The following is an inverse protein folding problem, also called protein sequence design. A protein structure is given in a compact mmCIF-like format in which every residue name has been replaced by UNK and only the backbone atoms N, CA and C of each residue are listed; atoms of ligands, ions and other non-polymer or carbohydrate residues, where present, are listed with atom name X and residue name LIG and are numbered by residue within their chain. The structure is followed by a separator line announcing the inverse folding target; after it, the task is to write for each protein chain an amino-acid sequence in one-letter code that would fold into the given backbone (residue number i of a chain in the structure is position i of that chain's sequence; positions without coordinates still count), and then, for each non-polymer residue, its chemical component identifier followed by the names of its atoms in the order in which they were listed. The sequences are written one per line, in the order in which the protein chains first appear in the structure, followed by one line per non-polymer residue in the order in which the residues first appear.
data_IF_355490706949
#
_entry.id   IF_355490706949
#
_cell.length_a   1.000
_cell.length_b   1.000
_cell.length_c   1.000
_cell.angle_alpha   90.00
_cell.angle_beta   90.00
_cell.angle_gamma   90.00
#
_symmetry.space_group_name_H-M   'P 1'
#
loop_
_entity.id
_entity.type
_entity.pdbx_description
1 polymer ?
#
# COMPACT_ATOMS: atom_id res chain seq x y z
N UNK A 1 -19.29 -44.96 4.63
CA UNK A 1 -19.84 -43.43 4.92
C UNK A 1 -18.42 -42.81 4.45
N UNK A 2 -18.19 -42.41 3.65
CA UNK A 2 -16.96 -41.59 2.82
C UNK A 2 -17.20 -40.07 3.22
N UNK A 3 -16.39 -39.82 4.39
CA UNK A 3 -16.17 -38.48 4.71
C UNK A 3 -15.46 -37.95 3.27
N UNK A 4 -15.65 -37.26 2.25
CA UNK A 4 -15.17 -35.94 1.69
C UNK A 4 -14.82 -34.81 2.71
N UNK A 5 -13.35 -35.07 2.82
CA UNK A 5 -12.65 -33.29 3.11
C UNK A 5 -12.60 -32.52 1.93
N UNK A 6 -13.67 -31.89 2.51
CA UNK A 6 -13.30 -30.72 2.01
C UNK A 6 -12.42 -29.48 1.86
N UNK A 7 -11.35 -29.84 0.97
CA UNK A 7 -10.20 -29.39 1.12
C UNK A 7 -10.44 -27.78 0.88
N UNK A 8 -10.68 -26.70 2.06
CA UNK A 8 -11.06 -25.55 1.68
C UNK A 8 -9.98 -25.23 0.51
N UNK A 9 -10.34 -24.42 -0.74
CA UNK A 9 -9.25 -23.92 -1.65
C UNK A 9 -9.30 -22.60 -1.32
N UNK A 10 -7.74 -22.63 -0.70
CA UNK A 10 -7.66 -21.28 -0.23
C UNK A 10 -7.50 -20.36 -1.74
N UNK A 11 -8.15 -19.38 -1.67
CA UNK A 11 -8.31 -18.56 -3.43
C UNK A 11 -7.06 -17.54 -3.36
N UNK A 12 -6.26 -17.39 -3.92
CA UNK A 12 -4.94 -16.20 -4.61
C UNK A 12 -6.62 -15.03 -4.58
N UNK A 13 -5.69 -14.03 -3.47
CA UNK A 13 -6.59 -12.74 -3.69
C UNK A 13 -5.22 -12.06 -4.14
N UNK A 14 -5.62 -10.64 -4.91
CA UNK A 14 -5.07 -9.83 -5.82
C UNK A 14 -4.61 -8.40 -4.85
N UNK A 15 -4.20 -7.97 -4.56
CA UNK A 15 -3.48 -7.16 -3.34
C UNK A 15 -3.13 -5.37 -4.16
N UNK A 16 -3.20 -4.34 -3.69
CA UNK A 16 -2.88 -3.17 -4.01
C UNK A 16 -2.19 -2.94 -2.53
N UNK A 17 -0.82 -2.53 -2.42
CA UNK A 17 -0.22 -2.07 -1.28
C UNK A 17 0.19 -0.64 -1.43
N UNK A 18 0.13 0.21 -0.82
CA UNK A 18 1.06 1.64 -1.04
C UNK A 18 2.23 1.54 0.02
N UNK A 19 3.00 1.89 0.05
CA UNK A 19 4.40 1.87 1.09
C UNK A 19 4.72 3.14 0.42
N UNK A 20 5.14 3.53 2.17
CA UNK A 20 5.64 4.68 2.22
C UNK A 20 7.15 5.00 3.84
N UNK A 21 7.55 6.24 3.94
CA UNK A 21 8.73 6.16 4.50
C UNK A 21 9.66 7.64 4.53
N UNK A 22 9.89 8.12 5.29
CA UNK A 22 10.62 9.49 5.30
C UNK A 22 11.97 9.66 6.25
N UNK A 23 11.94 8.61 7.18
CA UNK A 23 13.66 8.63 7.89
C UNK A 23 14.49 7.54 7.71
N UNK A 24 15.27 7.95 8.18
CA UNK A 24 16.86 6.86 8.32
C UNK A 24 17.04 6.40 6.47
N UNK A 25 17.88 5.27 6.01
CA UNK A 25 18.06 5.21 4.63
C UNK A 25 16.85 4.84 4.46
N UNK A 26 16.36 5.77 3.13
CA UNK A 26 14.91 5.25 2.92
C UNK A 26 15.01 4.01 1.44
N UNK A 27 16.55 4.32 0.79
CA UNK A 27 16.68 3.39 -0.59
C UNK A 27 17.06 1.74 0.53
N UNK A 28 17.59 1.90 1.21
CA UNK A 28 17.68 0.68 1.94
C UNK A 28 16.48 -0.37 2.92
N UNK A 29 16.01 0.64 3.57
CA UNK A 29 14.38 0.31 3.35
C UNK A 29 13.34 -0.18 2.97
N UNK A 30 13.40 0.80 1.60
CA UNK A 30 12.33 0.39 0.26
C UNK A 30 12.80 -1.13 -0.02
N UNK A 31 14.25 -1.28 -0.54
CA UNK A 31 14.76 -2.45 -0.60
C UNK A 31 14.42 -3.99 0.24
N UNK A 32 14.46 -3.63 1.65
CA UNK A 32 14.65 -4.18 2.54
C UNK A 32 12.72 -5.18 2.99
N UNK A 33 12.11 -4.02 2.60
CA UNK A 33 10.60 -4.13 2.63
C UNK A 33 9.79 -5.01 1.48
N UNK A 34 10.27 -4.69 0.36
CA UNK A 34 9.97 -5.56 -0.78
C UNK A 34 10.29 -7.06 -0.66
N UNK A 35 11.41 -7.42 -0.04
CA UNK A 35 11.97 -8.68 0.29
C UNK A 35 11.43 -9.31 1.31
N UNK A 36 10.90 -8.34 2.37
CA UNK A 36 10.37 -8.84 3.47
C UNK A 36 8.52 -9.06 3.16
N UNK A 37 8.32 -8.18 1.96
CA UNK A 37 6.44 -8.40 1.58
C UNK A 37 6.64 -9.88 0.78
N UNK A 38 7.69 -10.10 -0.14
CA UNK A 38 7.86 -11.20 -1.41
C UNK A 38 8.02 -12.08 -0.64
N UNK A 39 8.22 -12.50 0.63
CA UNK A 39 8.34 -13.64 1.92
C UNK A 39 7.26 -14.13 2.36
N UNK A 40 6.86 -12.89 2.86
CA UNK A 40 5.92 -12.75 4.09
C UNK A 40 4.28 -12.87 3.87
N UNK A 41 4.43 -11.94 3.00
CA UNK A 41 2.63 -11.50 2.48
C UNK A 41 2.55 -12.16 1.27
N UNK A 42 3.31 -12.14 0.30
CA UNK A 42 2.87 -13.15 -1.49
C UNK A 42 3.63 -12.31 -2.12
N UNK A 43 3.85 -12.89 -3.46
CA UNK A 43 4.65 -12.95 -4.56
C UNK A 43 4.05 -11.25 -5.42
N UNK A 44 5.16 -10.60 -5.40
CA UNK A 44 4.91 -9.56 -6.01
C UNK A 44 4.76 -9.52 -7.48
N UNK A 45 3.40 -8.35 -7.79
CA UNK A 45 2.96 -9.05 -9.71
C UNK A 45 3.94 -7.88 -10.06
N UNK A 46 3.95 -6.58 -9.22
CA UNK A 46 4.11 -5.02 -10.24
C UNK A 46 4.64 -4.48 -9.17
N UNK A 47 5.75 -3.09 -9.48
CA UNK A 47 6.37 -2.38 -8.29
C UNK A 47 5.67 -1.11 -9.71
N UNK A 48 5.32 -0.39 -8.99
CA UNK A 48 5.64 1.17 -9.20
C UNK A 48 7.23 1.52 -9.68
N UNK A 49 7.42 2.98 -9.45
CA UNK A 49 8.27 3.82 -9.41
C UNK A 49 8.33 4.18 -8.29
N UNK A 50 9.63 4.45 -7.72
CA UNK A 50 9.74 5.30 -5.93
C UNK A 50 9.40 7.29 -6.15
N UNK A 51 8.45 7.63 -5.63
CA UNK A 51 8.18 9.16 -5.61
C UNK A 51 9.04 9.72 -4.78
N UNK A 52 9.37 10.89 -4.85
CA UNK A 52 9.93 11.91 -3.91
C UNK A 52 8.45 12.93 -3.37
N UNK A 53 7.85 13.12 -2.55
CA UNK A 53 6.90 13.97 -2.05
C UNK A 53 6.99 14.77 -0.45
N UNK A 54 6.29 16.05 -0.67
CA UNK A 54 6.36 16.26 0.74
C UNK A 54 5.63 15.81 1.58
N UNK A 55 5.62 16.14 2.98
CA UNK A 55 4.88 15.19 4.32
C UNK A 55 3.29 15.89 3.45
N UNK A 56 2.54 14.97 3.81
CA UNK A 56 1.38 15.13 3.68
C UNK A 56 -0.18 15.20 5.18
N UNK A 57 -0.59 16.03 5.43
CA UNK A 57 -1.67 16.58 6.44
C UNK A 57 -0.37 16.93 8.09
N UNK A 58 0.94 17.16 7.69
CA UNK A 58 1.85 17.33 8.86
C UNK A 58 2.90 18.15 8.49
N UNK A 59 3.58 18.76 9.50
CA UNK A 59 4.85 19.33 8.80
C UNK A 59 6.39 18.34 9.03
N UNK A 60 6.86 18.38 7.89
CA UNK A 60 8.29 17.73 8.38
C UNK A 60 9.25 18.65 7.49
N UNK A 61 10.71 18.17 7.97
CA UNK A 61 11.68 18.37 7.35
C UNK A 61 11.95 17.32 6.15
N UNK A 62 11.38 16.19 6.46
CA UNK A 62 12.22 15.13 5.47
C UNK A 62 11.02 14.79 4.26
N UNK A 63 11.26 15.28 3.59
CA UNK A 63 10.42 14.27 2.40
C UNK A 63 10.24 13.12 2.64
N UNK A 64 9.16 12.34 1.84
CA UNK A 64 8.29 10.89 2.13
C UNK A 64 9.05 10.58 0.63
N UNK A 65 9.57 8.97 0.74
CA UNK A 65 9.41 8.05 -0.49
C UNK A 65 8.39 7.39 -0.44
N UNK A 66 7.56 7.61 -1.80
CA UNK A 66 5.86 6.45 -2.04
C UNK A 66 6.46 5.79 -2.53
N UNK A 67 5.53 4.50 -2.94
CA UNK A 67 5.42 3.51 -4.16
C UNK A 67 3.76 2.65 -3.84
N UNK A 68 3.80 1.97 -5.25
CA UNK A 68 2.44 1.43 -5.02
C UNK A 68 2.94 -0.07 -5.62
N UNK A 69 2.65 -1.24 -4.97
CA UNK A 69 2.81 -2.56 -5.25
C UNK A 69 1.90 -3.44 -5.35
N UNK A 70 1.69 -4.18 -6.56
CA UNK A 70 0.84 -5.15 -6.97
C UNK A 70 0.91 -6.99 -6.27
N UNK A 71 0.48 -7.12 -5.03
CA UNK A 71 1.15 -8.68 -4.75
C UNK A 71 -0.24 -9.72 -5.16
N UNK A 72 0.04 -11.04 -5.04
CA UNK A 72 -0.71 -12.13 -4.95
C UNK A 72 -0.19 -13.07 -3.39
N UNK A 73 -1.13 -13.14 -2.82
CA UNK A 73 -1.38 -13.07 -1.45
C UNK A 73 -2.48 -14.44 -0.94
N UNK A 74 -2.16 -15.59 -0.01
CA UNK A 74 -3.35 -16.12 0.36
C UNK A 74 -4.12 -15.48 1.64
N UNK A 75 -3.53 -14.71 2.25
CA UNK A 75 -3.69 -14.51 3.72
C UNK A 75 -5.13 -13.78 3.00
N UNK A 76 -6.12 -13.36 4.19
CA UNK A 76 -7.10 -13.21 4.71
C UNK A 76 -6.87 -11.19 4.75
N UNK A 77 -7.96 -10.42 4.76
CA UNK A 77 -7.35 -9.25 4.69
C UNK A 77 -7.22 -8.80 6.17
N UNK A 78 -7.91 -9.09 7.29
CA UNK A 78 -7.22 -9.11 8.64
C UNK A 78 -5.27 -9.62 8.78
N UNK A 79 -5.46 -11.01 8.29
CA UNK A 79 -4.28 -12.12 8.20
C UNK A 79 -3.27 -10.66 7.89
N UNK A 80 -3.32 -10.46 6.62
CA UNK A 80 -2.53 -9.29 5.62
C UNK A 80 -2.77 -8.33 6.61
N UNK A 81 -3.07 -7.61 7.29
CA UNK A 81 -3.18 -6.42 7.99
C UNK A 81 -2.44 -6.70 9.21
N UNK A 82 -2.62 -7.81 9.52
CA UNK A 82 -2.04 -8.03 11.20
C UNK A 82 -0.16 -8.36 10.92
N UNK A 83 0.45 -9.13 9.81
CA UNK A 83 1.87 -9.36 8.98
C UNK A 83 1.81 -8.15 8.90
N UNK A 84 0.99 -7.41 8.24
CA UNK A 84 1.64 -5.98 7.85
C UNK A 84 2.38 -5.01 9.33
N UNK A 85 1.85 -5.18 10.19
CA UNK A 85 1.60 -4.58 11.37
C UNK A 85 3.18 -5.07 12.40
N UNK A 86 3.39 -6.53 11.74
CA UNK A 86 4.74 -6.99 12.36
C UNK A 86 5.72 -6.48 11.59
N UNK A 87 5.34 -6.34 10.33
CA UNK A 87 6.63 -5.95 9.48
C UNK A 87 7.03 -4.06 9.82
N UNK A 88 5.96 -3.49 9.90
CA UNK A 88 6.43 -1.97 10.24
C UNK A 88 6.89 -1.87 11.54
N UNK A 89 6.73 -3.01 12.33
CA UNK A 89 7.53 -2.82 13.95
C UNK A 89 9.12 -3.26 13.94
N UNK A 90 8.98 -4.16 12.80
CA UNK A 90 10.62 -4.27 12.18
C UNK A 90 11.40 -3.14 11.54
N UNK A 91 10.71 -2.20 11.70
CA UNK A 91 11.05 -0.61 11.07
C UNK A 91 11.00 -0.04 11.83
N UNK A 92 10.51 -0.07 13.77
CA UNK A 92 10.45 0.70 14.26
C UNK A 92 9.77 0.95 14.71
N UNK A 93 8.29 1.01 13.88
CA UNK A 93 6.82 2.19 14.27
C UNK A 93 6.85 1.59 15.64
N UNK A 94 6.31 2.30 16.42
CA UNK A 94 5.90 2.14 17.85
C UNK A 94 3.85 2.93 17.44
N UNK A 95 3.65 1.94 17.83
CA UNK A 95 2.25 2.42 18.39
C UNK A 95 1.72 3.16 19.26
N UNK A 96 1.11 4.36 18.75
CA UNK A 96 1.03 5.86 19.79
C UNK A 96 -0.02 6.23 19.36
N UNK A 97 -0.33 7.06 19.84
CA UNK A 97 -1.63 8.12 19.77
C UNK A 97 -1.49 9.22 18.83
N UNK A 98 0.02 9.24 18.02
CA UNK A 98 -0.13 10.49 16.88
C UNK A 98 -0.67 9.41 15.53
N UNK A 99 -1.25 10.02 14.98
CA UNK A 99 -1.80 10.00 13.44
C UNK A 99 -1.21 10.19 12.65
N UNK A 100 -0.28 10.85 12.30
CA UNK A 100 0.97 11.53 11.38
C UNK A 100 1.67 11.60 12.43
N UNK A 101 3.24 10.82 11.96
CA UNK A 101 4.46 11.10 12.47
C UNK A 101 5.17 10.80 11.27
N UNK A 102 6.72 11.34 11.48
CA UNK A 102 7.79 10.58 10.77
C UNK A 102 8.46 9.37 10.95
N UNK A 103 7.91 7.96 10.27
CA UNK A 103 8.20 6.70 9.96
C UNK A 103 9.27 6.30 8.78
N UNK A 104 9.78 5.21 9.72
CA UNK A 104 10.96 4.15 8.23
C UNK A 104 9.95 3.74 7.64
N UNK A 105 8.43 3.30 7.89
CA UNK A 105 8.27 2.32 6.81
C UNK A 105 6.68 2.08 7.35
N UNK A 106 5.64 2.72 6.11
CA UNK A 106 4.26 2.62 6.61
C UNK A 106 3.95 1.79 5.32
N UNK A 107 2.73 0.55 5.49
CA UNK A 107 1.75 -0.34 4.67
C UNK A 107 0.75 0.09 4.89
N UNK A 108 -0.03 0.48 3.62
CA UNK A 108 -0.96 0.83 3.27
C UNK A 108 -1.76 -0.52 2.30
N UNK A 109 -2.93 -0.91 2.64
CA UNK A 109 -4.06 -2.05 1.95
C UNK A 109 -4.49 -1.20 1.30
N UNK A 110 -4.45 -0.54 0.07
CA UNK A 110 -5.09 0.21 -0.89
C UNK A 110 -6.46 -0.30 -1.29
N UNK A 111 -6.57 -1.72 -1.90
CA UNK A 111 -7.59 -2.29 -2.37
C UNK A 111 -6.98 -4.01 -1.93
N UNK A 112 -7.99 -4.92 -2.29
CA UNK A 112 -7.95 -6.05 -2.15
C UNK A 112 -9.06 -6.97 -2.70
N UNK A 113 -8.86 -7.43 -4.57
CA UNK A 113 -9.56 -7.79 -4.99
C UNK A 113 -11.12 -6.55 -5.53
N UNK A 114 -11.75 -7.12 -5.58
CA UNK A 114 -12.90 -6.21 -6.11
C UNK A 114 -14.03 -5.86 -4.68
N UNK A 115 -13.20 -6.17 -3.43
CA UNK A 115 -14.11 -6.34 -2.32
C UNK A 115 -14.22 -5.29 -1.39
N UNK A 116 -15.53 -4.42 -0.60
CA UNK A 116 -15.41 -4.06 -0.15
C UNK A 116 -15.26 -4.51 1.56
N UNK A 117 -14.34 -3.65 2.19
CA UNK A 117 -14.79 -4.27 4.05
C UNK A 117 -14.85 -2.89 4.55
N UNK A 118 -15.47 -2.76 5.78
CA UNK A 118 -15.65 -1.93 6.69
C UNK A 118 -15.94 -2.49 7.79
N UNK A 119 -14.83 -2.40 9.10
CA UNK A 119 -14.76 -2.94 10.37
C UNK A 119 -14.21 -1.81 10.83
N UNK A 120 -13.71 -2.09 12.29
CA UNK A 120 -13.11 -0.85 13.31
C UNK A 120 -11.87 -0.62 13.33
N UNK A 121 -11.18 -1.72 12.91
CA UNK A 121 -9.84 -1.57 12.84
C UNK A 121 -9.03 -1.95 10.76
N UNK A 122 -10.06 -1.70 9.75
CA UNK A 122 -9.42 -1.80 8.37
C UNK A 122 -10.86 -1.57 7.59
N UNK A 123 -10.53 -0.87 6.59
CA UNK A 123 -11.32 -0.07 5.37
C UNK A 123 -10.97 -0.69 4.27
N UNK A 124 -11.26 -1.26 3.24
CA UNK A 124 -10.78 -1.57 1.63
C UNK A 124 -12.30 -1.75 1.20
N UNK A 125 -12.23 -0.68 -0.19
CA UNK A 125 -10.99 0.25 -0.20
C UNK A 125 -10.24 0.86 0.51
N UNK A 126 -9.06 1.75 0.70
CA UNK A 126 -8.37 2.58 1.58
C UNK A 126 -9.41 3.67 1.60
N UNK A 127 -9.87 4.17 2.64
CA UNK A 127 -10.92 5.71 2.89
C UNK A 127 -10.34 6.79 1.94
N UNK A 128 -9.09 7.52 1.53
CA UNK A 128 -8.95 8.36 1.40
C UNK A 128 -7.66 8.09 -0.33
N UNK A 129 -7.83 7.14 -0.87
CA UNK A 129 -7.37 6.98 -1.91
C UNK A 129 -7.12 7.95 -3.22
N UNK A 130 -8.39 8.67 -3.06
CA UNK A 130 -8.95 9.66 -4.23
C UNK A 130 -8.44 10.69 -3.73
N UNK A 131 -7.94 11.26 -2.67
CA UNK A 131 -7.56 12.20 -1.84
C UNK A 131 -5.94 12.84 -2.36
N UNK A 132 -5.04 11.39 -2.07
CA UNK A 132 -4.12 11.18 -2.02
C UNK A 132 -3.02 11.32 -3.12
N UNK A 133 -2.53 12.64 -3.49
CA UNK A 133 -1.33 12.54 -4.91
C UNK A 133 -0.34 11.46 -4.88
N UNK A 134 0.46 11.51 -4.31
CA UNK A 134 1.15 10.53 -3.66
C UNK A 134 0.90 9.06 -3.58
N UNK A 135 -0.72 8.87 -3.31
CA UNK A 135 -0.99 7.05 -3.84
C UNK A 135 -1.42 7.04 -5.16
N UNK A 136 -1.85 8.28 -5.82
CA UNK A 136 -2.72 8.02 -6.94
C UNK A 136 -1.46 8.09 -8.07
N UNK A 137 -0.44 8.85 -7.99
CA UNK A 137 0.77 8.96 -9.39
C UNK A 137 1.17 7.68 -9.19
N UNK A 138 1.96 6.77 -8.05
CA UNK A 138 2.11 5.55 -8.35
C UNK A 138 1.30 4.40 -9.00
N UNK A 139 -0.33 4.70 -8.43
CA UNK A 139 -0.91 3.86 -8.55
C UNK A 139 -1.23 4.16 -9.86
N UNK A 140 -1.49 5.19 -10.89
CA UNK A 140 -1.22 5.18 -12.01
C UNK A 140 -0.47 4.96 -12.84
N UNK A 141 0.28 4.74 -12.32
CA UNK A 141 1.84 4.03 -13.58
C UNK A 141 1.45 2.63 -13.83
N UNK A 142 0.71 2.25 -12.90
CA UNK A 142 1.04 0.22 -12.93
C UNK A 142 -0.35 -0.08 -13.18
N UNK A 143 -1.51 0.74 -12.69
CA UNK A 143 -3.08 0.48 -12.83
C UNK A 143 -4.16 1.14 -13.38
N UNK A 144 -3.76 2.12 -14.33
CA UNK A 144 -4.43 3.34 -14.86
C UNK A 144 -6.18 3.40 -14.74
N UNK A 145 -6.21 2.28 -15.06
CA UNK A 145 -7.59 1.49 -15.72
C UNK A 145 -8.25 1.01 -14.21
N UNK A 146 -7.83 0.81 -13.16
CA UNK A 146 -8.37 0.38 -11.86
C UNK A 146 -9.52 0.92 -11.81
N UNK A 147 -10.73 0.30 -11.43
CA UNK A 147 -12.08 1.16 -11.04
C UNK A 147 -11.89 0.82 -9.35
N UNK A 148 -12.69 2.06 -9.09
CA UNK A 148 -12.88 2.36 -7.75
C UNK A 148 -14.20 1.59 -6.78
N UNK A 149 -14.24 0.55 -6.76
CA UNK A 149 -15.39 0.09 -6.24
C UNK A 149 -16.53 1.04 -6.03
N UNK A 150 -16.68 1.59 -5.13
CA UNK A 150 -17.27 2.82 -4.34
C UNK A 150 -17.50 4.07 -5.16
N UNK A 151 -16.30 4.40 -5.91
CA UNK A 151 -16.45 5.91 -6.16
C UNK A 151 -16.84 5.72 -7.90
N UNK A 152 -16.66 4.13 -8.42
CA UNK A 152 -16.79 3.93 -9.98
C UNK A 152 -15.79 4.71 -10.81
N UNK A 153 -14.83 5.58 -10.73
CA UNK A 153 -14.15 6.43 -11.29
C UNK A 153 -12.58 4.86 -11.28
N UNK A 154 -11.63 5.45 -12.59
CA UNK A 154 -10.62 4.68 -12.91
C UNK A 154 -9.37 5.57 -12.02
N UNK A 155 -8.32 4.88 -12.04
CA UNK A 155 -7.32 5.60 -10.78
C UNK A 155 -6.56 6.93 -11.72
N UNK A 156 -6.84 7.02 -13.17
CA UNK A 156 -6.48 7.84 -14.13
C UNK A 156 -7.57 8.95 -13.55
N UNK A 157 -8.93 8.65 -13.95
CA UNK A 157 -9.82 10.16 -13.28
C UNK A 157 -9.91 10.79 -12.32
N UNK A 158 -9.13 9.68 -10.93
CA UNK A 158 -9.19 9.96 -10.05
C UNK A 158 -8.47 11.00 -9.75
N UNK A 159 -6.96 10.20 -10.08
CA UNK A 159 -5.73 11.61 -10.10
C UNK A 159 -5.84 13.04 -11.17
N UNK A 160 -6.90 13.08 -12.17
CA UNK A 160 -6.92 13.95 -12.92
C UNK A 160 -8.19 14.80 -12.08
N UNK A 161 -8.76 14.32 -11.35
CA UNK A 161 -9.90 15.03 -10.32
C UNK A 161 -9.53 15.45 -9.04
N UNK A 162 -8.16 15.03 -8.79
CA UNK A 162 -7.26 15.13 -7.51
C UNK A 162 -7.00 16.55 -7.08
N UNK A 163 -7.64 17.07 -5.81
CA UNK A 163 -7.06 18.34 -5.12
C UNK A 163 -5.75 18.37 -4.75
N UNK A 164 -5.06 17.33 -4.40
CA UNK A 164 -3.60 17.24 -4.23
C UNK A 164 -2.63 18.36 -4.88
N UNK A 165 -2.47 19.46 -4.58
CA UNK A 165 -1.08 20.39 -5.22
C UNK A 165 -0.27 19.78 -5.10
N UNK A 166 -0.06 18.78 -4.81
CA UNK A 166 1.85 18.14 -4.18
C UNK A 166 2.46 18.23 -5.60
N UNK A 167 3.81 18.65 -5.26
CA UNK A 167 4.71 18.46 -6.12
C UNK A 167 5.22 16.68 -5.69
N UNK A 168 5.22 15.80 -7.02
CA UNK A 168 5.57 14.56 -7.21
C UNK A 168 6.70 14.09 -8.13
N UNK A 169 7.70 14.10 -7.10
CA UNK A 169 8.84 13.85 -8.10
C UNK A 169 9.60 12.25 -7.87
N UNK A 170 9.58 11.70 -9.43
CA UNK A 170 10.21 10.27 -9.57
C UNK A 170 11.74 10.16 -9.43
N UNK A 171 11.88 9.38 -8.14
CA UNK A 171 13.22 9.78 -7.76
C UNK A 171 14.34 8.40 -8.16
N UNK A 172 13.23 7.33 -8.69
CA UNK A 172 13.67 5.85 -9.16
C UNK A 172 13.21 4.52 -9.32
N UNK A 173 13.54 3.55 -9.85
CA UNK A 173 12.76 2.46 -10.16
C UNK A 173 13.51 1.19 -9.29
N UNK A 174 12.30 0.24 -8.86
CA UNK A 174 12.86 -1.05 -8.21
C UNK A 174 13.91 -1.59 -8.83
N UNK A 175 14.95 -2.29 -9.00
CA UNK A 175 15.37 -3.38 -10.21
C UNK A 175 15.99 -4.04 -8.92
N UNK A 176 15.19 -5.48 -9.67
CA UNK A 176 15.39 -7.05 -9.23
C UNK A 176 17.26 -7.27 -9.22
#
# INVERSE_FOLDING_TARGET
MFYIKITNIQSMHKVYLGIGGNIGNKQNNFNNVYHIIENELGRILKFSSIYETPPWGFQSEDSFWNSVIVIKTLNSPEELLSKIHLIEEKFGRKRGNEKYSSREMDIDILYFDDIYVETETLIIPHPRIHQRKFVLVPLNEIAPNLKHPLLRFTTFEMLENCMDESVILKVGTFSH
#
